data_IF_544078991785
#
_entry.id   IF_544078991785
#
_cell.length_a   1.000
_cell.length_b   1.000
_cell.length_c   1.000
_cell.angle_alpha   90.00
_cell.angle_beta   90.00
_cell.angle_gamma   90.00
#
_symmetry.space_group_name_H-M   'P 1'
#
loop_
_entity.id
_entity.type
_entity.pdbx_description
1 polymer ?
#
# COMPACT_ATOMS: atom_id res chain seq x y z
N UNK A 1 -17.38 15.46 27.64
CA UNK A 1 -16.69 14.45 26.77
C UNK A 1 -16.91 14.41 25.48
N UNK A 2 -18.13 14.19 25.07
CA UNK A 2 -17.96 13.43 23.56
C UNK A 2 -17.46 14.39 22.31
N UNK A 3 -17.26 15.69 22.51
CA UNK A 3 -16.55 16.20 21.78
C UNK A 3 -15.08 16.15 21.65
N UNK A 4 -14.36 15.82 22.24
CA UNK A 4 -12.98 15.06 22.85
C UNK A 4 -12.81 13.96 21.86
N UNK A 5 -13.98 13.23 21.73
CA UNK A 5 -13.38 11.72 20.91
C UNK A 5 -13.56 12.01 19.72
N UNK A 6 -14.49 13.09 19.10
CA UNK A 6 -15.01 13.25 17.58
C UNK A 6 -13.54 14.26 17.53
N UNK A 7 -12.92 15.49 17.79
CA UNK A 7 -11.70 15.89 17.51
C UNK A 7 -10.65 15.14 17.78
N UNK A 8 -10.46 14.12 18.28
CA UNK A 8 -9.31 13.10 18.11
C UNK A 8 -9.45 11.90 17.11
N UNK A 9 -11.01 11.59 16.95
CA UNK A 9 -11.19 10.97 15.77
C UNK A 9 -10.68 11.86 14.25
N UNK A 10 -10.69 12.72 14.10
CA UNK A 10 -10.22 14.12 13.21
C UNK A 10 -9.29 14.60 12.78
N UNK A 11 -7.83 13.90 14.08
CA UNK A 11 -6.92 14.30 14.00
C UNK A 11 -5.97 13.26 12.91
N UNK A 12 -6.52 11.81 13.31
CA UNK A 12 -5.49 10.97 12.11
C UNK A 12 -6.07 11.45 10.84
N UNK A 13 -7.57 11.92 9.99
CA UNK A 13 -7.58 12.26 8.80
C UNK A 13 -6.83 13.59 8.44
N UNK A 14 -6.59 14.20 9.26
CA UNK A 14 -5.77 15.84 9.33
C UNK A 14 -4.41 15.70 9.04
N UNK A 15 -4.10 14.87 9.89
CA UNK A 15 -2.79 13.97 9.48
C UNK A 15 -2.78 14.09 8.24
N UNK A 16 -3.04 12.84 7.83
CA UNK A 16 -3.08 12.35 5.86
C UNK A 16 -2.97 13.11 5.36
N UNK A 17 -4.31 13.90 5.51
CA UNK A 17 -4.23 15.08 4.52
C UNK A 17 -3.55 16.13 4.37
N UNK A 18 -2.76 16.50 5.78
CA UNK A 18 -1.00 17.18 5.75
C UNK A 18 -0.02 16.51 5.09
N UNK A 19 -0.14 15.20 5.32
CA UNK A 19 0.63 14.32 4.40
C UNK A 19 0.90 14.29 2.87
N UNK A 20 -0.20 13.98 2.46
CA UNK A 20 -0.56 14.27 1.30
C UNK A 20 0.10 15.61 1.03
N UNK A 21 -0.78 16.36 1.24
CA UNK A 21 0.02 18.37 0.78
C UNK A 21 1.44 18.17 0.98
N UNK A 22 2.18 17.97 1.88
CA UNK A 22 3.70 18.56 2.01
C UNK A 22 4.71 17.59 1.17
N UNK A 23 4.11 16.04 1.30
CA UNK A 23 4.67 14.92 0.58
C UNK A 23 4.43 14.45 -0.39
N UNK A 24 3.52 14.86 -1.46
CA UNK A 24 2.90 14.62 -2.77
C UNK A 24 4.22 14.01 -3.39
N UNK A 25 5.45 14.42 -3.46
CA UNK A 25 5.83 14.09 -4.62
C UNK A 25 6.77 12.77 -4.17
N UNK A 26 7.17 12.68 -3.00
CA UNK A 26 7.27 11.36 -2.29
C UNK A 26 6.46 9.95 -2.62
N UNK A 27 4.98 10.57 -2.18
CA UNK A 27 3.84 9.32 -2.08
C UNK A 27 3.80 8.83 -3.53
N UNK A 28 4.13 10.23 -4.24
CA UNK A 28 4.37 9.86 -5.87
C UNK A 28 5.73 9.17 -6.78
N UNK A 29 6.78 9.47 -6.13
CA UNK A 29 7.75 8.84 -6.66
C UNK A 29 7.89 7.61 -6.33
N UNK A 30 7.44 7.42 -4.99
CA UNK A 30 7.81 5.50 -4.33
C UNK A 30 7.61 4.52 -5.20
N UNK A 31 6.57 4.76 -6.26
CA UNK A 31 6.36 3.95 -7.75
C UNK A 31 7.52 3.93 -8.48
N UNK A 32 7.95 5.09 -9.16
CA UNK A 32 9.42 5.08 -10.23
C UNK A 32 10.78 4.47 -9.33
N UNK A 33 10.88 5.00 -7.96
CA UNK A 33 12.07 4.28 -7.54
C UNK A 33 12.32 2.79 -7.24
N UNK A 34 11.05 1.97 -7.42
CA UNK A 34 11.60 0.48 -7.36
C UNK A 34 11.82 -0.10 -9.12
N UNK A 35 12.66 -0.61 -9.39
CA UNK A 35 12.62 -1.18 -10.50
C UNK A 35 12.46 -2.30 -9.98
N UNK A 36 11.36 -3.07 -11.14
CA UNK A 36 10.42 -4.45 -10.38
C UNK A 36 10.56 -5.72 -11.40
N UNK A 37 11.17 -6.72 -10.82
CA UNK A 37 10.76 -7.89 -11.43
C UNK A 37 9.24 -8.37 -12.15
N UNK A 38 8.96 -8.40 -13.43
CA UNK A 38 8.29 -9.56 -13.79
C UNK A 38 7.88 -10.54 -12.96
N UNK A 39 6.85 -10.78 -12.87
CA UNK A 39 6.44 -12.36 -11.87
C UNK A 39 6.77 -13.69 -12.82
N UNK A 40 6.57 -13.42 -14.48
CA UNK A 40 6.63 -14.67 -15.39
C UNK A 40 8.14 -15.27 -15.19
N UNK A 41 9.35 -14.74 -14.54
CA UNK A 41 10.10 -15.04 -14.39
C UNK A 41 10.24 -16.39 -13.30
N UNK A 42 9.16 -16.38 -12.40
CA UNK A 42 9.68 -17.36 -11.66
C UNK A 42 9.03 -18.95 -11.75
N UNK A 43 9.54 -19.70 -10.96
CA UNK A 43 8.75 -20.68 -10.88
C UNK A 43 7.90 -21.05 -10.90
N UNK A 44 7.15 -21.93 -11.98
CA UNK A 44 5.50 -22.15 -11.21
C UNK A 44 4.73 -22.04 -10.34
N UNK A 45 5.32 -22.96 -9.33
CA UNK A 45 5.11 -23.03 -7.77
C UNK A 45 5.07 -21.74 -7.12
N UNK A 46 6.07 -20.98 -7.12
CA UNK A 46 6.36 -18.86 -6.70
C UNK A 46 5.25 -18.51 -7.04
N UNK A 47 5.01 -18.83 -8.50
CA UNK A 47 4.28 -17.43 -9.53
C UNK A 47 2.75 -17.71 -8.55
N UNK A 48 2.26 -19.32 -8.59
CA UNK A 48 0.85 -19.77 -8.00
C UNK A 48 0.67 -19.02 -6.59
N UNK A 49 1.59 -18.96 -6.11
CA UNK A 49 1.68 -18.33 -4.53
C UNK A 49 1.48 -17.01 -4.78
N UNK A 50 2.56 -15.97 -5.22
CA UNK A 50 2.34 -14.67 -5.73
C UNK A 50 1.10 -14.50 -6.13
N UNK A 51 0.62 -15.26 -6.80
CA UNK A 51 -0.84 -14.73 -7.16
C UNK A 51 -2.11 -14.65 -6.50
N UNK A 52 -2.33 -16.40 -5.62
CA UNK A 52 -2.96 -16.14 -4.94
C UNK A 52 -2.48 -15.17 -3.54
N UNK A 53 -2.06 -14.60 -3.16
CA UNK A 53 -1.44 -13.71 -2.49
C UNK A 53 -1.91 -12.67 -2.77
N UNK A 54 -1.63 -12.29 -4.14
CA UNK A 54 -2.57 -10.87 -4.10
C UNK A 54 -3.72 -11.25 -4.46
N UNK A 55 -4.62 -11.85 -5.05
CA UNK A 55 -5.82 -11.95 -4.81
C UNK A 55 -6.13 -12.00 -3.53
N UNK A 56 -6.02 -12.59 -2.28
CA UNK A 56 -6.42 -12.29 -0.81
C UNK A 56 -6.18 -10.68 -0.45
N UNK A 57 -4.77 -10.15 -0.85
CA UNK A 57 -4.95 -8.69 -1.01
C UNK A 57 -5.40 -8.40 -1.38
N UNK A 58 -5.64 -8.17 -2.68
CA UNK A 58 -6.75 -7.70 -3.44
C UNK A 58 -8.07 -7.21 -2.82
N UNK A 59 -8.63 -8.81 -2.41
CA UNK A 59 -10.18 -8.99 -1.78
C UNK A 59 -10.05 -8.23 -1.02
N UNK A 60 -9.09 -8.05 0.50
CA UNK A 60 -8.85 -7.21 1.70
C UNK A 60 -9.07 -5.69 1.26
N UNK A 61 -8.14 -5.46 0.38
CA UNK A 61 -8.62 -3.91 -0.23
C UNK A 61 -9.50 -3.24 -0.41
N UNK A 62 -10.26 -4.10 -1.36
CA UNK A 62 -11.68 -3.99 -1.65
C UNK A 62 -12.60 -3.51 -0.89
N UNK A 63 -12.69 -4.78 0.05
CA UNK A 63 -13.15 -5.07 1.22
C UNK A 63 -12.80 -3.72 2.05
N UNK A 64 -11.60 -3.46 2.42
CA UNK A 64 -11.40 -2.12 3.41
C UNK A 64 -11.94 -0.98 2.57
N UNK A 65 -11.91 -0.47 1.53
CA UNK A 65 -12.34 0.53 0.98
C UNK A 65 -13.94 0.73 0.71
N UNK A 66 -14.47 -0.83 0.59
CA UNK A 66 -16.30 -0.71 0.89
C UNK A 66 -16.93 -0.16 2.44
N UNK A 67 -15.91 -0.91 3.38
CA UNK A 67 -15.72 -0.55 4.68
C UNK A 67 -15.94 1.05 5.01
N UNK A 68 -15.06 1.74 4.38
CA UNK A 68 -14.61 2.99 4.76
C UNK A 68 -15.56 3.80 4.08
N UNK A 69 -16.05 3.75 2.75
CA UNK A 69 -17.00 4.42 2.19
C UNK A 69 -18.28 4.50 3.10
N UNK A 70 -18.62 2.97 2.90
CA UNK A 70 -19.80 2.72 3.90
C UNK A 70 -19.42 3.73 5.16
N UNK A 71 -18.59 3.94 6.12
CA UNK A 71 -18.28 4.47 7.46
C UNK A 71 -18.58 5.94 7.32
N UNK A 72 -17.95 6.59 6.10
CA UNK A 72 -17.95 7.86 5.88
C UNK A 72 -19.44 8.59 5.37
N UNK A 73 -20.33 7.74 4.95
CA UNK A 73 -21.34 8.17 4.27
C UNK A 73 -22.20 8.07 5.64
N UNK A 74 -22.20 7.19 6.59
CA UNK A 74 -23.07 6.98 7.83
C UNK A 74 -22.34 8.71 8.54
N UNK A 75 -21.26 8.83 8.77
CA UNK A 75 -20.93 10.24 9.06
C UNK A 75 -21.34 11.51 8.40
N UNK A 76 -21.76 11.53 7.13
CA UNK A 76 -22.16 12.38 6.49
C UNK A 76 -23.86 12.62 6.36
N UNK A 77 -24.48 11.42 6.42
CA UNK A 77 -26.12 11.60 7.18
C UNK A 77 -26.48 12.22 8.38
N UNK A 78 -27.29 12.47 8.41
CA UNK A 78 -28.11 13.64 9.30
C UNK A 78 -28.61 12.69 10.33
N UNK A 79 -27.91 12.89 11.57
CA UNK A 79 -28.46 12.01 12.94
C UNK A 79 -29.32 12.93 13.81
N UNK A 80 -30.01 12.77 14.41
CA UNK A 80 -30.73 13.36 15.69
C UNK A 80 -29.87 14.04 16.36
N UNK A 81 -28.73 13.21 16.82
CA UNK A 81 -27.84 13.70 17.95
C UNK A 81 -26.64 14.56 17.74
N UNK A 82 -26.08 14.47 16.26
CA UNK A 82 -25.29 15.29 15.96
C UNK A 82 -24.76 16.41 16.36
N UNK A 83 -25.78 17.47 16.89
CA UNK A 83 -25.15 18.88 17.65
C UNK A 83 -24.59 18.17 18.94
N UNK A 84 -24.38 16.87 19.24
CA UNK A 84 -23.95 16.81 20.69
C UNK A 84 -22.58 16.22 20.64
N UNK A 85 -22.06 15.69 19.48
CA UNK A 85 -21.12 14.90 18.94
C UNK A 85 -20.59 16.15 18.32
N UNK A 86 -20.46 16.51 17.29
CA UNK A 86 -19.73 17.59 16.57
C UNK A 86 -20.17 18.96 16.84
N UNK A 87 -18.86 19.33 17.47
CA UNK A 87 -18.48 20.72 18.28
C UNK A 87 -19.03 21.97 17.02
N UNK A 88 -18.70 20.97 15.56
CA UNK A 88 -18.80 22.28 14.21
C UNK A 88 -20.27 22.37 13.89
N UNK A 89 -20.74 21.37 14.11
CA UNK A 89 -22.51 21.89 14.11
C UNK A 89 -23.07 22.59 14.79
N UNK A 90 -22.71 22.28 16.13
CA UNK A 90 -23.35 23.39 17.46
C UNK A 90 -22.45 24.89 17.11
N UNK A 91 -21.60 24.98 16.76
CA UNK A 91 -21.10 26.66 16.59
C UNK A 91 -21.73 27.15 15.22
N UNK A 92 -21.81 26.20 14.31
CA UNK A 92 -22.60 26.99 13.04
C UNK A 92 -23.89 27.09 13.37
N UNK A 93 -24.71 26.09 14.24
CA UNK A 93 -26.09 26.49 14.48
C UNK A 93 -26.15 27.72 15.24
N UNK A 94 -25.34 28.05 16.09
CA UNK A 94 -25.48 28.81 17.80
C UNK A 94 -24.89 30.21 16.73
N UNK A 95 -24.21 30.55 15.97
CA UNK A 95 -23.23 31.97 14.79
C UNK A 95 -24.19 32.02 13.85
N UNK A 96 -24.76 30.93 13.08
CA UNK A 96 -24.88 31.03 11.83
C UNK A 96 -26.37 30.37 11.56
N UNK A 97 -27.43 30.97 12.10
CA UNK A 97 -29.04 29.83 12.33
C UNK A 97 -29.52 29.68 10.89
N UNK A 98 -29.27 30.95 10.53
CA UNK A 98 -29.76 31.60 8.82
C UNK A 98 -29.03 30.53 7.63
N UNK A 99 -27.76 30.28 7.99
CA UNK A 99 -26.81 29.83 6.89
C UNK A 99 -26.61 27.87 7.16
N UNK A 100 -27.14 27.39 8.23
CA UNK A 100 -26.83 25.94 9.16
C UNK A 100 -27.05 25.33 8.24
N UNK A 101 -28.25 25.40 7.71
CA UNK A 101 -28.21 23.70 6.98
C UNK A 101 -26.93 23.34 5.48
N UNK A 102 -27.01 24.63 5.07
CA UNK A 102 -25.68 24.69 4.20
C UNK A 102 -24.21 24.37 4.68
N UNK A 103 -24.37 25.10 5.49
CA UNK A 103 -22.82 24.62 6.13
C UNK A 103 -22.92 23.43 6.74
N UNK A 104 -23.56 22.59 7.12
CA UNK A 104 -23.77 21.30 8.17
C UNK A 104 -23.59 20.81 6.76
N UNK A 105 -24.22 21.06 5.77
CA UNK A 105 -24.06 19.81 4.48
C UNK A 105 -22.60 19.90 4.02
N UNK A 106 -22.20 21.04 3.92
CA UNK A 106 -20.63 21.32 3.42
C UNK A 106 -19.85 20.64 4.04
N UNK A 107 -19.72 21.01 5.76
CA UNK A 107 -19.01 20.57 6.74
C UNK A 107 -18.66 18.85 6.33
N UNK A 108 -20.61 18.56 6.40
CA UNK A 108 -20.31 17.34 6.78
C UNK A 108 -19.86 15.97 5.67
N UNK A 109 -19.94 16.83 3.89
CA UNK A 109 -19.20 16.21 2.94
C UNK A 109 -17.81 15.92 3.04
N UNK A 110 -17.23 16.71 4.20
CA UNK A 110 -15.59 16.50 4.26
C UNK A 110 -15.55 15.51 4.67
N UNK A 111 -16.62 14.55 5.06
CA UNK A 111 -15.66 13.54 6.10
C UNK A 111 -15.81 12.23 4.53
N UNK A 112 -16.30 12.39 3.48
CA UNK A 112 -16.26 11.70 2.72
C UNK A 112 -14.63 11.52 2.62
N UNK A 113 -14.40 12.76 2.14
CA UNK A 113 -13.03 12.99 1.88
C UNK A 113 -11.60 12.56 3.01
N UNK A 114 -12.55 12.84 3.76
CA UNK A 114 -11.40 12.34 5.42
C UNK A 114 -11.34 11.03 5.11
N UNK A 115 -12.46 10.10 5.31
CA UNK A 115 -12.30 8.95 4.80
C UNK A 115 -11.42 7.96 4.19
N UNK A 116 -11.55 8.75 2.98
CA UNK A 116 -10.77 8.22 1.68
C UNK A 116 -9.14 8.66 1.96
N UNK A 117 -9.00 9.74 2.56
CA UNK A 117 -7.75 9.81 2.67
C UNK A 117 -6.79 9.44 4.28
N UNK A 118 -8.05 8.76 4.92
CA UNK A 118 -7.09 7.92 6.03
C UNK A 118 -6.93 6.81 5.70
N UNK A 119 -7.03 5.79 4.69
CA UNK A 119 -7.29 4.74 3.99
C UNK A 119 -5.97 4.41 2.97
N UNK A 120 -6.00 5.76 2.33
CA UNK A 120 -4.97 5.73 1.09
C UNK A 120 -3.58 5.59 1.89
N UNK A 121 -3.11 6.38 3.00
CA UNK A 121 -1.32 5.86 3.09
C UNK A 121 -1.48 4.31 3.93
N UNK A 122 -2.43 3.53 4.70
CA UNK A 122 -2.46 2.27 5.27
C UNK A 122 -2.03 1.57 3.39
N UNK A 123 -3.27 1.92 2.27
CA UNK A 123 -3.20 1.09 1.07
C UNK A 123 -1.89 1.16 0.64
N UNK A 124 -0.83 2.29 0.92
CA UNK A 124 0.19 2.17 -0.36
C UNK A 124 1.08 1.16 1.09
N UNK A 125 0.96 1.70 2.14
CA UNK A 125 2.14 0.50 3.61
C UNK A 125 2.27 -0.57 3.05
N UNK A 126 1.13 -1.00 2.69
CA UNK A 126 0.21 -2.60 2.42
C UNK A 126 1.02 -2.61 0.74
N UNK A 127 0.69 -1.74 0.11
CA UNK A 127 1.29 -2.22 -1.51
C UNK A 127 2.80 -2.53 -1.08
N UNK A 128 3.18 -1.51 -0.72
CA UNK A 128 4.86 -1.40 -0.64
C UNK A 128 5.13 -3.17 0.19
N UNK A 129 4.89 -3.46 1.27
CA UNK A 129 5.26 -4.06 2.05
C UNK A 129 5.19 -5.54 1.33
N UNK A 130 3.69 -5.81 0.82
CA UNK A 130 3.75 -6.94 0.21
C UNK A 130 4.39 -7.20 -1.06
N UNK A 131 4.62 -5.61 -1.82
CA UNK A 131 5.21 -6.05 -3.31
C UNK A 131 6.90 -6.30 -2.36
N UNK A 132 7.49 -5.70 -1.69
CA UNK A 132 9.05 -6.15 -1.43
C UNK A 132 8.52 -7.40 -1.01
N UNK A 133 8.08 -7.75 -0.13
CA UNK A 133 7.85 -9.37 -0.02
C UNK A 133 7.69 -10.36 -1.29
N UNK A 134 6.84 -10.10 -2.35
CA UNK A 134 7.14 -10.86 -3.64
C UNK A 134 8.26 -10.84 -4.32
N UNK A 135 9.66 -9.71 -4.11
CA UNK A 135 10.72 -9.61 -4.85
C UNK A 135 11.37 -10.28 -4.48
N UNK A 136 11.39 -10.46 -2.76
CA UNK A 136 12.00 -11.26 -1.93
C UNK A 136 11.96 -13.10 -2.50
N UNK A 137 11.11 -13.04 -2.41
CA UNK A 137 10.85 -14.48 -2.62
C UNK A 137 10.83 -14.86 -4.22
N UNK A 138 11.15 -13.91 -4.57
CA UNK A 138 11.51 -14.19 -6.51
C UNK A 138 13.01 -14.24 -6.26
N UNK A 139 13.55 -13.24 -5.45
CA UNK A 139 15.16 -13.09 -5.57
C UNK A 139 15.10 -14.76 -5.08
N UNK A 140 14.90 -15.09 -3.92
CA UNK A 140 15.44 -16.10 -3.13
C UNK A 140 14.50 -17.97 -4.26
N UNK A 141 13.81 -17.42 -4.93
CA UNK A 141 14.30 -18.58 -5.90
C UNK A 141 14.94 -18.68 -6.95
N UNK A 142 15.29 -17.47 -7.50
CA UNK A 142 16.23 -17.20 -8.58
C UNK A 142 18.02 -17.96 -8.05
N UNK A 143 18.19 -17.55 -6.62
CA UNK A 143 19.40 -17.77 -5.80
C UNK A 143 18.96 -19.45 -5.73
N UNK A 144 18.10 -20.11 -5.27
CA UNK A 144 17.98 -21.52 -5.70
C UNK A 144 18.34 -21.95 -6.83
N UNK A 145 17.71 -21.83 -7.65
CA UNK A 145 17.51 -22.19 -9.31
C UNK A 145 19.05 -21.76 -9.75
N UNK A 146 20.35 -21.17 -9.20
CA UNK A 146 21.30 -20.65 -9.73
C UNK A 146 21.77 -21.80 -10.54
N UNK A 147 21.81 -22.60 -9.52
CA UNK A 147 22.82 -23.81 -10.22
C UNK A 147 22.38 -24.78 -11.65
N UNK A 148 21.03 -24.53 -10.74
CA UNK A 148 19.88 -25.24 -12.04
C UNK A 148 20.52 -24.69 -13.46
N UNK A 149 21.67 -25.13 -14.06
CA UNK A 149 21.54 -24.97 -15.64
C UNK A 149 21.36 -26.55 -16.20
N UNK A 150 20.55 -26.39 -17.52
CA UNK A 150 19.94 -27.08 -17.99
C UNK A 150 20.91 -27.59 -19.14
N UNK A 151 21.96 -27.47 -18.73
CA UNK A 151 23.25 -28.12 -19.38
C UNK A 151 23.26 -29.69 -18.71
N UNK A 152 23.41 -30.62 -19.31
CA UNK A 152 23.22 -32.14 -19.21
C UNK A 152 24.69 -32.41 -19.11
N UNK A 153 25.22 -31.67 -18.23
CA UNK A 153 27.46 -31.75 -17.73
C UNK A 153 27.15 -32.75 -16.99
N UNK A 154 28.43 -33.28 -16.77
CA UNK A 154 28.98 -34.27 -15.99
C UNK A 154 28.96 -33.42 -15.19
N UNK A 155 28.88 -33.91 -13.25
CA UNK A 155 28.66 -33.80 -11.99
C UNK A 155 30.60 -33.13 -12.39
N UNK A 156 31.27 -33.74 -12.73
CA UNK A 156 32.71 -33.89 -12.19
C UNK A 156 33.73 -33.34 -13.18
N UNK A 157 32.68 -32.39 -14.43
CA UNK A 157 33.66 -31.80 -15.20
C UNK A 157 33.01 -30.06 -15.57
N UNK A 158 32.00 -29.83 -14.19
CA UNK A 158 31.52 -28.53 -14.17
C UNK A 158 32.30 -27.26 -13.20
N UNK A 159 33.42 -27.84 -13.02
CA UNK A 159 34.42 -26.91 -12.24
C UNK A 159 35.25 -26.19 -13.64
N UNK A 160 35.56 -26.98 -14.56
CA UNK A 160 36.64 -27.15 -15.72
C UNK A 160 35.65 -26.28 -17.34
N UNK A 161 34.15 -26.17 -16.92
CA UNK A 161 33.34 -25.35 -17.84
C UNK A 161 33.41 -24.04 -17.59
N UNK A 162 34.26 -23.38 -18.43
CA UNK A 162 33.48 -21.71 -18.53
C UNK A 162 32.82 -21.00 -18.97
N UNK A 163 31.83 -21.70 -19.74
CA UNK A 163 30.57 -21.04 -19.99
C UNK A 163 29.57 -21.35 -18.88
N UNK A 164 29.46 -22.99 -18.39
CA UNK A 164 29.03 -23.07 -16.78
C UNK A 164 29.14 -21.73 -15.93
N UNK A 165 30.29 -21.21 -15.97
CA UNK A 165 31.36 -20.56 -14.96
C UNK A 165 31.12 -19.34 -15.14
N UNK A 166 30.86 -18.84 -16.24
CA UNK A 166 30.61 -17.38 -16.53
C UNK A 166 28.88 -17.21 -16.77
N UNK A 167 28.48 -18.37 -16.80
CA UNK A 167 27.09 -18.28 -16.55
C UNK A 167 26.66 -17.89 -14.48
N UNK A 168 27.16 -18.76 -14.41
CA UNK A 168 26.90 -18.52 -12.49
C UNK A 168 27.68 -17.38 -12.46
N UNK A 169 28.82 -16.77 -12.68
CA UNK A 169 29.25 -15.66 -12.49
C UNK A 169 28.10 -14.46 -12.63
N UNK A 170 27.49 -14.23 -14.21
CA UNK A 170 26.60 -12.97 -14.53
C UNK A 170 25.24 -13.29 -13.87
N UNK A 171 24.67 -14.49 -12.90
CA UNK A 171 23.47 -14.58 -12.18
C UNK A 171 23.99 -14.39 -11.00
N UNK A 172 25.21 -14.54 -10.25
CA UNK A 172 25.85 -13.82 -9.20
C UNK A 172 25.94 -12.57 -9.02
N UNK A 173 26.51 -12.13 -9.78
CA UNK A 173 26.53 -10.20 -10.33
C UNK A 173 25.40 -9.61 -10.20
N UNK A 174 24.42 -10.47 -10.84
CA UNK A 174 23.01 -9.68 -10.85
C UNK A 174 22.79 -9.88 -9.45
N UNK A 175 22.45 -10.95 -8.93
CA UNK A 175 21.79 -11.33 -7.85
C UNK A 175 22.61 -10.39 -6.63
N UNK A 176 23.78 -9.77 -6.71
CA UNK A 176 24.79 -8.76 -5.68
C UNK A 176 24.50 -7.77 -5.90
N UNK A 177 24.04 -6.91 -7.33
CA UNK A 177 24.00 -5.55 -7.31
C UNK A 177 22.18 -5.55 -7.51
N UNK A 178 21.54 -6.32 -7.47
CA UNK A 178 20.06 -6.22 -6.84
C UNK A 178 20.01 -6.63 -5.31
N UNK A 179 20.45 -6.78 -4.51
CA UNK A 179 20.52 -6.91 -3.18
C UNK A 179 20.78 -5.72 -2.34
N UNK A 180 22.05 -5.01 -3.13
CA UNK A 180 22.35 -3.56 -3.26
C UNK A 180 21.33 -2.66 -3.11
N UNK A 181 20.65 -2.70 -4.30
CA UNK A 181 19.17 -1.80 -4.56
C UNK A 181 18.27 -2.09 -3.83
N UNK A 182 18.23 -3.50 -2.63
CA UNK A 182 17.24 -3.12 -1.81
C UNK A 182 18.15 -2.80 0.28
N UNK A 183 18.64 -2.57 0.00
CA UNK A 183 19.54 -2.13 1.22
C UNK A 183 20.06 -0.45 1.35
N UNK A 184 20.10 -0.15 0.38
CA UNK A 184 20.27 1.82 0.09
C UNK A 184 18.15 2.46 -0.03
#
# INVERSE_FOLDING_TARGET
MPYATMFLAEFLPMLAIWTILYDSKKVAGLKDDLYLWEIDNAGEKVEKKIRFGVKYITIYIVATVLAALCGSILFAVNLSHDLEWFFVLRFIKDYFPDKYLVLAILYKATFIFSGYSMIVHVLQIIYYTQHLRYQIMLLNEYIVNISDCSLNINEKKLFDDEEYQATIENRLKFCIRRWDEYLV
#
